data_IF_678740410063
#
_entry.id   IF_678740410063
#
_cell.length_a   1.000
_cell.length_b   1.000
_cell.length_c   1.000
_cell.angle_alpha   90.00
_cell.angle_beta   90.00
_cell.angle_gamma   90.00
#
_symmetry.space_group_name_H-M   'P 1'
#
loop_
_entity.id
_entity.type
_entity.pdbx_description
1 polymer ?
#
# COMPACT_ATOMS: atom_id res chain seq x y z
N UNK A 1 -0.52 -9.60 27.57
CA UNK A 1 -1.17 -9.22 26.33
C UNK A 1 -0.44 -9.00 25.13
N UNK A 2 -0.13 -9.49 24.45
CA UNK A 2 0.82 -9.14 23.03
C UNK A 2 0.16 -8.52 21.96
N UNK A 3 0.47 -7.19 22.25
CA UNK A 3 0.16 -5.90 21.85
C UNK A 3 0.36 -6.48 20.27
N UNK A 4 -0.91 -6.30 19.13
CA UNK A 4 -0.57 -6.74 17.59
C UNK A 4 -0.06 -5.86 17.27
N UNK A 5 1.13 -6.17 16.10
CA UNK A 5 1.94 -5.28 15.37
C UNK A 5 1.02 -4.53 14.76
N UNK A 6 -0.02 -4.55 14.36
CA UNK A 6 -1.01 -3.61 13.47
C UNK A 6 -1.55 -2.34 14.44
N UNK A 7 -1.50 -2.29 15.65
CA UNK A 7 -1.35 -1.13 16.40
C UNK A 7 -0.26 -0.48 16.59
N UNK A 8 0.96 -0.57 16.26
CA UNK A 8 2.27 0.30 15.96
C UNK A 8 2.17 1.34 14.73
N UNK A 9 1.20 1.03 13.74
CA UNK A 9 1.32 1.53 12.54
C UNK A 9 -0.36 2.16 12.30
N UNK A 10 -0.62 3.52 11.59
CA UNK A 10 -1.21 4.33 11.36
C UNK A 10 -1.40 3.54 9.87
N UNK A 11 -2.61 3.18 9.58
CA UNK A 11 -3.03 2.80 8.42
C UNK A 11 -4.07 3.62 7.75
N UNK A 12 -3.25 4.40 6.66
CA UNK A 12 -3.70 5.20 5.72
C UNK A 12 -4.30 4.70 4.40
N UNK A 13 -5.31 4.77 4.40
CA UNK A 13 -6.16 4.46 2.55
C UNK A 13 -5.56 5.69 1.70
N UNK A 14 -4.85 5.76 0.62
CA UNK A 14 -4.69 6.62 -0.65
C UNK A 14 -4.55 6.02 -1.44
N UNK A 15 -5.89 7.19 -2.08
CA UNK A 15 -5.45 6.71 -3.98
C UNK A 15 -4.84 7.61 -4.79
N UNK A 16 -4.19 6.78 -5.05
CA UNK A 16 -2.54 7.15 -6.05
C UNK A 16 -3.02 6.94 -7.84
N UNK A 17 -3.18 7.88 -8.29
CA UNK A 17 -3.07 8.26 -9.69
C UNK A 17 -2.05 7.84 -10.38
N UNK A 18 -1.97 6.41 -11.20
CA UNK A 18 -0.86 6.13 -11.82
C UNK A 18 -1.34 5.23 -12.98
N UNK A 19 -0.63 5.91 -14.36
CA UNK A 19 -0.73 5.56 -15.70
C UNK A 19 -0.71 4.56 -16.25
N UNK A 20 -1.38 3.61 -16.48
CA UNK A 20 -1.19 2.16 -17.27
C UNK A 20 -1.80 1.83 -18.62
N UNK A 21 -0.97 1.32 -19.19
CA UNK A 21 -1.50 1.11 -20.70
C UNK A 21 -2.18 -0.58 -20.76
N UNK A 22 -3.25 -0.28 -21.52
CA UNK A 22 -4.14 -1.61 -21.59
C UNK A 22 -3.54 -2.63 -22.33
N UNK A 23 -3.41 -4.11 -22.01
CA UNK A 23 -2.64 -4.98 -22.55
C UNK A 23 -3.35 -5.31 -23.89
N UNK A 24 -4.78 -4.96 -23.99
CA UNK A 24 -5.71 -5.43 -25.08
C UNK A 24 -6.20 -4.31 -26.19
N UNK A 25 -6.06 -3.53 -25.65
CA UNK A 25 -6.77 -1.89 -26.79
C UNK A 25 -5.27 -1.35 -26.67
N UNK A 26 -4.24 -1.03 -26.02
CA UNK A 26 -2.82 -0.34 -26.01
C UNK A 26 -2.97 1.37 -25.99
N UNK A 27 -4.32 1.61 -24.92
CA UNK A 27 -4.78 2.51 -24.26
C UNK A 27 -4.08 3.11 -23.16
N UNK A 28 -3.43 4.00 -23.06
CA UNK A 28 -2.49 4.38 -21.89
C UNK A 28 -3.71 5.69 -21.14
N UNK A 29 -3.67 5.56 -20.01
CA UNK A 29 -4.34 6.13 -19.44
C UNK A 29 -4.69 6.56 -17.81
N UNK A 30 -4.94 7.21 -17.34
CA UNK A 30 -5.13 7.01 -15.61
C UNK A 30 -5.65 6.81 -14.39
N UNK A 31 -5.23 6.45 -14.11
CA UNK A 31 -6.17 4.83 -13.32
C UNK A 31 -5.83 5.40 -11.75
N UNK A 32 -6.89 5.71 -10.61
CA UNK A 32 -6.96 5.64 -9.46
C UNK A 32 -6.79 4.02 -9.15
N UNK A 33 -5.37 4.16 -8.41
CA UNK A 33 -5.13 3.12 -7.63
C UNK A 33 -5.06 3.38 -5.84
N UNK A 34 -5.82 1.54 -5.26
CA UNK A 34 -5.58 2.16 -3.93
C UNK A 34 -4.42 1.53 -3.16
N UNK A 35 -3.92 2.26 -2.53
CA UNK A 35 -2.04 2.12 -1.52
C UNK A 35 -3.05 2.31 -0.27
N UNK A 36 -2.34 1.38 0.24
CA UNK A 36 -2.55 1.33 1.93
C UNK A 36 -1.11 1.83 2.43
N UNK A 37 -0.72 3.19 3.04
CA UNK A 37 0.64 4.00 3.21
C UNK A 37 0.28 3.42 5.30
N UNK A 38 1.04 2.84 4.68
CA UNK A 38 1.52 2.03 6.39
C UNK A 38 2.69 3.30 7.09
N UNK A 39 2.20 4.21 8.52
CA UNK A 39 3.35 5.10 8.61
C UNK A 39 3.64 4.53 10.25
N UNK A 40 4.62 4.14 10.72
CA UNK A 40 5.50 3.83 12.23
C UNK A 40 4.41 5.21 12.66
N UNK A 41 4.16 5.07 13.63
CA UNK A 41 3.46 5.96 14.59
C UNK A 41 5.02 6.55 15.43
N UNK A 42 4.73 7.66 15.80
CA UNK A 42 5.77 8.86 16.57
C UNK A 42 5.89 7.95 17.59
N UNK A 43 5.07 7.46 18.48
CA UNK A 43 5.44 6.75 19.84
C UNK A 43 5.13 5.02 20.24
N UNK A 44 5.33 4.30 20.47
CA UNK A 44 4.50 3.27 20.63
C UNK A 44 3.48 3.13 21.96
N UNK A 45 2.46 2.52 21.53
CA UNK A 45 1.58 2.53 22.64
C UNK A 45 2.16 2.22 23.77
N UNK A 46 0.95 2.73 24.72
CA UNK A 46 1.33 2.62 26.46
C UNK A 46 0.73 1.27 26.60
N UNK A 47 2.02 0.39 27.05
CA UNK A 47 2.10 -1.04 27.08
C UNK A 47 3.33 -1.84 26.45
N UNK A 48 3.95 -0.97 25.28
CA UNK A 48 4.77 -1.66 24.76
C UNK A 48 5.90 -2.56 25.77
N UNK A 49 6.27 -3.94 25.20
CA UNK A 49 7.19 -4.47 25.61
C UNK A 49 8.49 -3.80 25.00
N UNK A 50 9.61 -4.82 26.39
CA UNK A 50 10.92 -4.24 25.19
C UNK A 50 11.37 -4.86 23.72
N UNK A 51 10.47 -6.19 23.32
CA UNK A 51 10.11 -7.02 21.98
C UNK A 51 9.74 -6.15 21.07
N UNK A 52 8.95 -4.93 21.68
CA UNK A 52 8.15 -4.47 20.88
C UNK A 52 8.76 -2.80 20.29
N UNK A 53 9.74 -2.46 21.47
CA UNK A 53 10.50 -0.92 21.00
C UNK A 53 11.65 -2.01 19.70
N UNK A 54 11.76 -2.96 19.89
CA UNK A 54 13.02 -3.04 19.15
C UNK A 54 12.50 -3.55 17.68
N UNK A 55 11.17 -3.87 17.48
CA UNK A 55 10.71 -4.38 16.15
C UNK A 55 10.41 -2.95 16.00
N UNK A 56 9.97 -1.97 16.52
CA UNK A 56 9.57 -0.53 16.11
C UNK A 56 10.68 0.32 15.68
N UNK A 57 11.97 0.30 16.37
CA UNK A 57 12.97 0.40 15.77
C UNK A 57 13.48 0.06 14.31
N UNK A 58 13.23 -1.28 13.86
CA UNK A 58 13.61 -1.73 13.05
C UNK A 58 12.35 -1.10 11.30
N UNK A 59 11.12 -1.03 12.14
CA UNK A 59 9.91 -0.54 10.92
C UNK A 59 10.40 0.65 10.26
N UNK A 60 10.33 0.66 8.75
CA UNK A 60 10.48 1.04 7.91
C UNK A 60 8.78 1.92 7.53
N UNK A 61 8.68 3.05 7.11
CA UNK A 61 7.33 3.39 6.64
C UNK A 61 7.19 2.71 5.43
N UNK A 62 6.17 1.78 4.63
CA UNK A 62 5.98 1.67 3.84
C UNK A 62 4.50 1.54 2.83
N UNK A 63 4.77 1.41 1.84
CA UNK A 63 2.84 1.91 0.83
C UNK A 63 3.07 0.42 0.24
N UNK A 64 1.49 -0.05 0.78
CA UNK A 64 1.42 -1.47 -0.12
C UNK A 64 -0.15 -1.50 -1.15
N UNK A 65 0.05 -1.38 -2.09
CA UNK A 65 -0.89 -1.56 -3.52
C UNK A 65 -2.16 -2.64 -2.73
N UNK A 66 -3.17 -1.79 -3.01
CA UNK A 66 -4.60 -3.68 -2.50
C UNK A 66 -5.09 -3.47 -3.76
N UNK A 67 -5.09 -2.58 -5.00
CA UNK A 67 -6.08 -2.91 -6.17
C UNK A 67 -4.78 -3.73 -7.28
N UNK A 68 -5.07 -5.06 -7.57
CA UNK A 68 -4.40 -5.93 -7.95
C UNK A 68 -4.87 -5.56 -9.41
N UNK A 69 -5.64 -4.87 -10.05
CA UNK A 69 -6.62 -4.78 -11.48
C UNK A 69 -7.75 -3.70 -11.37
N UNK A 70 -7.03 -3.07 -12.92
CA UNK A 70 -8.16 -2.00 -13.08
C UNK A 70 -8.98 -2.26 -14.08
N UNK A 71 -9.82 -1.33 -14.26
CA UNK A 71 -10.72 -1.94 -15.47
C UNK A 71 -10.55 -0.46 -16.68
N UNK A 72 -9.92 -1.14 -17.62
CA UNK A 72 -10.15 0.15 -19.15
C UNK A 72 -10.74 1.17 -18.83
N UNK A 73 -10.76 2.15 -19.15
CA UNK A 73 -12.01 3.17 -19.35
C UNK A 73 -12.40 3.06 -20.91
N UNK A 74 -11.79 2.45 -21.81
CA UNK A 74 -11.95 2.45 -23.44
C UNK A 74 -12.85 0.90 -23.94
N UNK A 75 -11.79 0.32 -23.02
CA UNK A 75 -12.43 -1.15 -23.77
C UNK A 75 -12.83 -1.96 -22.60
N UNK A 76 -13.46 -1.70 -21.16
CA UNK A 76 -13.81 -1.90 -20.45
C UNK A 76 -13.17 -3.23 -20.04
N UNK A 77 -12.07 -3.42 -20.35
CA UNK A 77 -11.98 -4.99 -20.10
C UNK A 77 -10.67 -4.53 -18.99
N UNK A 78 -10.74 -5.93 -17.91
CA UNK A 78 -9.77 -5.63 -16.69
C UNK A 78 -8.86 -5.90 -17.06
N UNK A 79 -7.83 -5.90 -16.43
CA UNK A 79 -6.59 -6.14 -16.62
C UNK A 79 -5.56 -5.80 -15.15
N UNK A 80 -4.53 -7.04 -15.15
CA UNK A 80 -3.62 -6.76 -13.84
C UNK A 80 -2.53 -5.55 -14.09
N UNK A 81 -2.61 -4.85 -13.09
CA UNK A 81 -1.86 -3.94 -13.11
C UNK A 81 -0.12 -4.27 -12.93
N UNK A 82 0.82 -4.32 -14.21
CA UNK A 82 1.92 -4.73 -14.51
C UNK A 82 3.11 -4.40 -13.55
N UNK A 83 2.57 -3.62 -12.34
CA UNK A 83 3.71 -2.95 -11.72
C UNK A 83 4.07 -4.19 -10.75
N UNK A 84 5.55 -4.88 -10.85
CA UNK A 84 5.76 -5.87 -9.84
C UNK A 84 6.40 -5.19 -8.33
N UNK A 85 6.53 -3.68 -8.30
CA UNK A 85 5.76 -3.05 -6.76
C UNK A 85 4.61 -3.18 -6.49
N UNK A 86 4.19 -4.19 -6.08
CA UNK A 86 3.02 -4.61 -4.57
C UNK A 86 3.38 -3.58 -3.33
N UNK A 87 5.09 -3.26 -3.21
CA UNK A 87 5.34 -2.46 -2.13
C UNK A 87 6.48 -1.41 -2.43
N UNK A 88 6.21 -0.34 -2.24
CA UNK A 88 7.21 0.56 -1.92
C UNK A 88 7.37 1.02 -0.59
N UNK A 89 8.44 1.08 -0.28
CA UNK A 89 9.53 2.16 0.89
C UNK A 89 9.32 3.42 0.73
N UNK A 90 8.95 4.16 1.03
CA UNK A 90 8.87 5.30 1.30
C UNK A 90 10.25 5.94 2.27
#
# INVERSE_FOLDING_TARGET
MALNEREFFNENQELKPATYSCPKCRHRDEYKVRWIRRVKKDRPPRGADERDRALFGKLRDYMVRVDDHVVCARCRSRFEIPSHQSVAFL
#
